data_IF_702563865577
#
_entry.id   IF_702563865577
#
_cell.length_a   1.000
_cell.length_b   1.000
_cell.length_c   1.000
_cell.angle_alpha   90.00
_cell.angle_beta   90.00
_cell.angle_gamma   90.00
#
_symmetry.space_group_name_H-M   'P 1'
#
loop_
_entity.id
_entity.type
_entity.pdbx_description
1 polymer ?
#
# COMPACT_ATOMS: atom_id res chain seq x y z
N UNK A 1 -15.66 11.11 -13.39
CA UNK A 1 -16.20 11.79 -12.74
C UNK A 1 -16.84 12.87 -13.38
N UNK A 2 -16.65 13.23 -14.86
CA UNK A 2 -17.65 14.30 -15.70
C UNK A 2 -18.68 13.57 -16.06
N UNK A 3 -19.04 12.83 -16.24
CA UNK A 3 -20.35 11.98 -16.28
C UNK A 3 -21.17 12.47 -14.82
N UNK A 4 -21.12 12.56 -13.77
CA UNK A 4 -21.94 13.01 -12.39
C UNK A 4 -21.40 14.37 -12.72
N UNK A 5 -21.03 15.35 -13.06
CA UNK A 5 -21.09 16.62 -13.35
C UNK A 5 -21.82 17.43 -12.48
N UNK A 6 -23.57 16.99 -13.12
CA UNK A 6 -24.47 17.33 -12.77
C UNK A 6 -25.85 16.41 -11.93
N UNK A 7 -24.81 15.47 -11.21
CA UNK A 7 -25.82 14.56 -10.22
C UNK A 7 -25.73 14.88 -9.20
N UNK A 8 -27.14 15.29 -8.20
CA UNK A 8 -27.09 15.66 -6.92
C UNK A 8 -25.82 14.97 -6.04
N UNK A 9 -25.20 15.32 -4.98
CA UNK A 9 -24.48 15.00 -3.93
C UNK A 9 -24.96 13.23 -3.30
N UNK A 10 -26.68 13.72 -3.22
CA UNK A 10 -26.93 12.60 -2.07
C UNK A 10 -27.61 11.00 -3.53
N UNK A 11 -26.90 11.13 -4.54
CA UNK A 11 -27.43 10.37 -5.17
C UNK A 11 -26.13 9.61 -5.68
N UNK A 12 -25.05 10.21 -5.20
CA UNK A 12 -23.66 9.76 -5.40
C UNK A 12 -23.23 8.52 -4.89
N UNK A 13 -22.90 7.34 -5.21
CA UNK A 13 -22.45 6.28 -4.49
C UNK A 13 -21.26 6.72 -3.50
N UNK A 14 -21.15 5.69 -2.27
CA UNK A 14 -20.04 6.06 -1.34
C UNK A 14 -18.60 6.69 -2.10
N UNK A 15 -18.08 5.85 -3.18
CA UNK A 15 -16.76 5.95 -3.71
C UNK A 15 -16.99 6.93 -4.87
N UNK A 16 -18.27 7.23 -4.97
CA UNK A 16 -18.31 8.32 -6.01
C UNK A 16 -17.86 9.45 -4.71
N UNK A 17 -18.68 9.95 -3.97
CA UNK A 17 -18.94 11.19 -2.64
C UNK A 17 -17.29 11.09 -2.49
N UNK A 18 -16.49 10.21 -1.74
CA UNK A 18 -14.99 10.32 -1.33
C UNK A 18 -14.00 10.63 -2.41
N UNK A 19 -14.31 9.88 -4.03
CA UNK A 19 -13.41 11.13 -5.30
C UNK A 19 -13.86 12.18 -5.58
N UNK A 20 -15.15 12.59 -5.13
CA UNK A 20 -15.43 14.16 -5.30
C UNK A 20 -14.68 15.03 -3.94
N UNK A 21 -14.62 14.55 -2.52
CA UNK A 21 -13.88 14.77 -1.41
C UNK A 21 -12.13 15.55 -1.35
N UNK A 22 -11.95 14.04 -2.19
CA UNK A 22 -11.04 14.37 -2.25
C UNK A 22 -10.55 15.18 -3.63
N UNK A 23 -11.30 15.57 -5.02
CA UNK A 23 -10.98 16.35 -5.59
C UNK A 23 -10.84 17.66 -5.20
N UNK A 24 -12.33 18.07 -4.03
CA UNK A 24 -12.21 19.37 -3.69
C UNK A 24 -11.26 19.62 -2.38
N UNK A 25 -10.87 18.57 -1.69
CA UNK A 25 -9.02 19.29 -1.44
C UNK A 25 -8.18 19.47 -2.17
N UNK A 26 -7.53 18.69 -3.35
CA UNK A 26 -6.61 18.53 -4.15
C UNK A 26 -7.34 20.41 -4.98
N UNK A 27 -8.20 20.75 -5.31
CA UNK A 27 -8.26 21.69 -5.45
C UNK A 27 -8.19 23.58 -4.66
N UNK A 28 -7.74 22.81 -3.33
CA UNK A 28 -7.40 24.16 -2.55
C UNK A 28 -5.81 23.97 -2.62
N UNK A 29 -5.17 23.32 -3.47
CA UNK A 29 -3.41 22.96 -3.67
C UNK A 29 -3.16 23.37 -2.01
N UNK A 30 -3.12 22.40 -1.04
CA UNK A 30 -2.77 22.60 0.44
C UNK A 30 -1.45 21.76 0.07
N UNK A 31 -0.51 22.85 1.42
CA UNK A 31 0.89 21.80 1.42
C UNK A 31 0.77 20.50 1.60
N UNK A 32 -0.19 20.17 2.71
CA UNK A 32 -0.38 18.80 3.38
C UNK A 32 -2.27 18.28 2.87
N UNK A 33 -1.96 16.92 2.81
CA UNK A 33 -3.09 16.31 2.82
C UNK A 33 -3.16 15.05 3.95
N UNK A 34 -4.48 15.08 4.05
CA UNK A 34 -4.09 13.82 5.69
C UNK A 34 -5.28 13.06 5.08
N UNK A 35 -5.21 12.13 4.76
CA UNK A 35 -6.29 10.90 4.15
C UNK A 35 -6.20 9.85 5.37
N UNK A 36 -7.29 9.90 6.21
CA UNK A 36 -8.02 9.29 7.20
C UNK A 36 -8.89 8.22 6.17
N UNK A 37 -8.76 6.84 6.36
CA UNK A 37 -8.81 5.67 5.48
C UNK A 37 -9.67 5.85 4.59
N UNK A 38 -9.28 7.02 3.56
CA UNK A 38 -9.86 7.64 2.46
C UNK A 38 -10.38 6.41 0.97
N UNK A 39 -9.63 5.26 1.44
CA UNK A 39 -9.65 4.40 0.52
C UNK A 39 -11.08 3.01 0.95
N UNK A 40 -11.29 3.20 2.40
CA UNK A 40 -11.97 2.17 2.39
C UNK A 40 -13.32 1.76 1.65
N UNK A 41 -14.17 2.47 1.47
CA UNK A 41 -15.41 2.63 0.56
C UNK A 41 -14.76 2.56 -1.14
N UNK A 42 -13.77 2.56 -1.53
CA UNK A 42 -13.48 2.20 -3.24
C UNK A 42 -13.50 0.97 -3.30
N UNK A 43 -13.75 0.79 -4.55
CA UNK A 43 -13.53 -0.81 -5.22
C UNK A 43 -11.84 -0.75 -6.00
N UNK A 44 -11.69 -2.12 -5.95
CA UNK A 44 -10.37 -1.86 -6.09
C UNK A 44 -9.64 -1.11 -7.21
N UNK A 45 -10.56 -1.07 -8.20
CA UNK A 45 -9.96 0.06 -9.25
C UNK A 45 -9.89 1.30 -8.83
N UNK A 46 -11.14 2.01 -8.15
CA UNK A 46 -11.24 3.23 -7.65
C UNK A 46 -9.92 3.55 -6.51
N UNK A 47 -9.97 2.51 -5.59
CA UNK A 47 -8.65 2.55 -4.88
C UNK A 47 -7.47 2.96 -5.52
N UNK A 48 -6.96 1.98 -6.66
CA UNK A 48 -5.61 1.82 -6.92
C UNK A 48 -5.17 3.64 -7.89
N UNK A 49 -6.37 3.98 -8.82
CA UNK A 49 -6.54 5.22 -9.01
C UNK A 49 -6.24 6.33 -8.24
N UNK A 50 -7.21 6.68 -7.10
CA UNK A 50 -6.70 7.25 -5.64
C UNK A 50 -5.39 7.23 -5.45
N UNK A 51 -4.63 6.11 -5.27
CA UNK A 51 -3.51 6.37 -4.51
C UNK A 51 -2.56 6.63 -5.31
N UNK A 52 -2.49 6.09 -6.90
CA UNK A 52 -1.63 6.73 -7.77
C UNK A 52 -1.92 8.29 -8.21
N UNK A 53 -2.85 8.52 -7.99
CA UNK A 53 -3.12 10.32 -8.13
C UNK A 53 -2.47 10.83 -6.45
N UNK A 54 -2.08 9.87 -5.54
CA UNK A 54 -1.99 10.60 -4.46
C UNK A 54 -0.17 10.67 -4.33
N UNK A 55 0.44 9.67 -4.75
CA UNK A 55 1.60 9.35 -5.18
C UNK A 55 1.94 10.66 -6.42
N UNK A 56 1.45 11.08 -7.56
CA UNK A 56 1.62 11.94 -8.17
C UNK A 56 1.90 13.39 -7.82
N UNK A 57 0.42 13.72 -6.81
CA UNK A 57 0.94 14.95 -6.21
C UNK A 57 1.59 14.54 -4.90
N UNK A 58 2.29 14.22 -4.35
CA UNK A 58 3.25 13.95 -3.65
C UNK A 58 4.86 14.63 -4.32
N UNK A 59 4.63 13.34 -5.70
CA UNK A 59 6.22 13.62 -6.42
C UNK A 59 6.47 14.46 -6.91
N UNK A 60 5.43 15.37 -8.03
CA UNK A 60 5.22 16.16 -8.51
C UNK A 60 5.00 17.49 -8.27
N UNK A 61 4.55 17.88 -7.36
CA UNK A 61 3.66 18.81 -6.71
C UNK A 61 4.67 19.22 -5.39
N UNK A 62 5.04 18.02 -4.88
CA UNK A 62 5.76 18.13 -3.35
C UNK A 62 4.81 18.08 -2.13
N UNK A 63 3.37 17.78 -2.78
CA UNK A 63 2.59 17.49 -1.30
C UNK A 63 2.85 16.68 -0.35
N UNK A 64 2.93 17.37 0.67
CA UNK A 64 3.14 16.08 1.60
C UNK A 64 2.22 15.06 1.97
N UNK A 65 1.75 14.32 1.99
CA UNK A 65 0.50 12.61 2.28
C UNK A 65 0.88 12.60 3.87
N UNK A 66 -0.29 12.41 4.45
CA UNK A 66 -0.08 11.43 5.65
C UNK A 66 -1.74 10.67 5.49
N UNK A 67 -1.21 9.77 5.54
CA UNK A 67 -1.88 8.55 4.98
C UNK A 67 -2.26 7.67 6.36
N UNK A 68 -3.80 7.58 6.87
CA UNK A 68 -3.70 6.67 7.81
C UNK A 68 -4.81 5.46 7.00
N UNK A 69 -4.10 4.14 7.26
CA UNK A 69 -4.73 2.74 6.75
C UNK A 69 -3.99 1.86 7.18
N UNK A 70 -4.88 0.54 7.85
CA UNK A 70 -4.94 -0.43 7.70
C UNK A 70 -4.62 -1.56 6.69
N UNK A 71 -4.58 -1.24 5.29
CA UNK A 71 -4.15 -2.22 4.21
C UNK A 71 -2.71 -1.99 4.02
N UNK A 72 -1.74 -3.27 4.46
CA UNK A 72 -0.72 -2.99 4.15
C UNK A 72 0.02 -2.82 2.94
N UNK A 73 -0.90 -2.99 1.63
CA UNK A 73 -0.37 -2.86 0.41
C UNK A 73 -0.38 -0.99 0.09
N UNK A 74 -1.28 -0.12 0.52
CA UNK A 74 -0.99 1.14 0.69
C UNK A 74 0.36 1.50 1.53
N UNK A 75 0.50 0.75 3.11
CA UNK A 75 1.44 1.11 3.68
C UNK A 75 2.67 0.62 2.95
N UNK A 76 3.46 -0.19 2.22
CA UNK A 76 4.25 -0.31 1.00
C UNK A 76 4.85 0.85 0.40
N UNK A 77 3.83 1.22 0.17
CA UNK A 77 4.14 2.66 -1.00
C UNK A 77 4.34 3.71 -0.37
N UNK A 78 4.71 3.50 1.00
CA UNK A 78 4.92 5.10 1.99
C UNK A 78 6.33 5.42 1.95
N UNK A 79 6.59 6.79 1.77
CA UNK A 79 8.51 6.41 1.88
C UNK A 79 9.03 6.33 3.80
N UNK A 80 7.82 6.44 4.78
CA UNK A 80 7.98 6.69 6.09
C UNK A 80 6.73 6.02 6.43
N UNK A 81 6.93 4.86 7.80
CA UNK A 81 5.83 4.41 8.47
C UNK A 81 5.54 4.83 9.79
N UNK A 82 5.00 4.73 10.29
CA UNK A 82 4.59 5.78 12.40
C UNK A 82 3.58 4.36 12.54
N UNK A 83 4.17 3.63 13.19
CA UNK A 83 3.20 2.35 13.37
C UNK A 83 3.06 2.76 14.91
N UNK A 84 1.46 2.84 15.27
CA UNK A 84 0.76 2.76 16.21
C UNK A 84 0.16 2.20 16.95
N UNK A 85 0.20 1.64 18.29
CA UNK A 85 -0.62 0.85 19.01
C UNK A 85 -0.86 1.65 20.48
N UNK A 86 -2.18 1.26 21.21
CA UNK A 86 -2.64 1.78 22.12
C UNK A 86 -1.81 3.57 22.34
N UNK A 87 -1.84 3.93 21.96
CA UNK A 87 -1.29 5.61 21.70
C UNK A 87 -0.24 5.83 22.10
N UNK A 88 0.89 4.75 21.61
CA UNK A 88 2.05 4.42 21.40
C UNK A 88 2.64 4.55 19.88
N UNK A 89 3.69 5.14 19.86
CA UNK A 89 4.43 4.95 18.48
C UNK A 89 5.62 3.54 18.86
N UNK A 90 5.00 2.60 18.28
CA UNK A 90 5.91 1.27 18.22
C UNK A 90 6.52 1.13 17.27
N UNK A 91 6.89 1.63 16.15
CA UNK A 91 7.84 1.72 15.27
C UNK A 91 7.38 3.09 14.24
N UNK A 92 8.62 3.80 14.19
CA UNK A 92 8.81 4.81 13.26
C UNK A 92 10.11 4.78 12.21
N UNK A 93 9.78 4.23 10.84
CA UNK A 93 10.74 3.35 9.97
C UNK A 93 10.35 3.77 8.51
N UNK A 94 10.81 2.82 7.58
CA UNK A 94 10.54 2.36 6.07
C UNK A 94 9.66 1.37 6.40
N UNK A 95 8.89 1.24 5.42
CA UNK A 95 7.77 -0.38 5.17
C UNK A 95 8.78 -1.20 4.90
N UNK A 96 10.18 -1.01 3.98
CA UNK A 96 10.77 -2.38 4.33
C UNK A 96 11.42 -2.92 5.36
N UNK A 97 11.91 -2.37 6.51
CA UNK A 97 12.19 -2.14 7.57
C UNK A 97 11.21 -2.74 8.12
N UNK A 98 10.10 -2.20 8.84
CA UNK A 98 8.42 -2.33 9.17
C UNK A 98 8.20 -3.96 8.72
N UNK A 99 8.24 -4.52 7.27
CA UNK A 99 7.85 -5.84 7.03
C UNK A 99 8.61 -6.76 6.94
N UNK A 100 9.95 -6.25 7.15
CA UNK A 100 11.02 -7.06 7.39
C UNK A 100 11.01 -8.17 8.69
N UNK A 101 10.24 -7.45 9.12
CA UNK A 101 9.52 -8.51 10.88
C UNK A 101 8.53 -8.59 11.19
N UNK A 102 8.08 -9.93 10.54
CA UNK A 102 6.70 -10.37 10.07
C UNK A 102 6.35 -10.45 11.52
N UNK A 103 6.52 -11.31 12.38
CA UNK A 103 6.54 -11.37 13.88
C UNK A 103 6.17 -10.46 14.49
N UNK A 104 6.54 -9.27 14.56
CA UNK A 104 6.64 -8.06 15.25
C UNK A 104 5.28 -7.07 14.68
N UNK A 105 4.92 -7.23 13.27
CA UNK A 105 3.85 -6.70 12.99
C UNK A 105 2.75 -6.86 13.25
N UNK A 106 2.91 -8.75 13.29
CA UNK A 106 1.61 -9.84 13.71
C UNK A 106 1.57 -10.13 15.41
N UNK A 107 2.51 -9.61 16.20
CA UNK A 107 2.19 -9.31 17.26
C UNK A 107 1.70 -7.89 18.14
N UNK A 108 1.82 -7.32 16.38
CA UNK A 108 1.04 -5.71 17.00
C UNK A 108 -0.67 -5.96 16.23
N UNK A 109 -0.81 -7.09 15.97
CA UNK A 109 -2.39 -7.32 15.75
C UNK A 109 -2.42 -6.76 14.50
N UNK A 110 -1.70 -6.64 13.19
CA UNK A 110 -1.14 -6.05 11.84
C UNK A 110 -1.02 -7.45 11.07
N UNK A 111 -1.21 -7.88 10.01
CA UNK A 111 -0.87 -8.24 8.74
C UNK A 111 -0.06 -7.12 8.22
N UNK A 112 0.84 -8.45 7.24
CA UNK A 112 2.13 -7.77 6.49
C UNK A 112 1.55 -8.50 4.90
N UNK A 113 1.65 -7.56 3.98
CA UNK A 113 1.88 -7.46 2.73
C UNK A 113 1.67 -8.92 2.06
N UNK A 114 0.38 -9.63 1.19
CA UNK A 114 0.83 -10.73 1.16
C UNK A 114 1.41 -11.28 0.24
N UNK A 115 2.40 -10.78 -0.61
CA UNK A 115 3.62 -11.44 -0.89
C UNK A 115 4.48 -11.85 0.16
N UNK A 116 5.14 -10.44 0.53
CA UNK A 116 5.69 -10.59 1.96
C UNK A 116 5.46 -11.94 3.47
N UNK A 117 4.13 -12.20 3.08
CA UNK A 117 3.54 -13.46 4.14
C UNK A 117 4.27 -14.53 3.07
N UNK A 118 4.05 -14.63 1.84
CA UNK A 118 4.31 -15.68 0.66
C UNK A 118 5.75 -15.94 0.91
N UNK A 119 6.56 -14.75 0.78
CA UNK A 119 8.52 -15.09 0.87
C UNK A 119 8.47 -15.41 2.15
N UNK A 120 8.24 -15.18 2.94
CA UNK A 120 8.20 -15.53 4.90
C UNK A 120 8.03 -17.01 4.75
N UNK A 121 6.83 -17.51 4.38
CA UNK A 121 6.39 -19.41 4.16
C UNK A 121 7.57 -19.73 3.51
N UNK A 122 7.98 -19.22 2.27
CA UNK A 122 8.69 -20.03 1.41
C UNK A 122 10.12 -20.33 1.70
N UNK A 123 10.73 -19.11 2.85
CA UNK A 123 11.92 -18.90 3.56
C UNK A 123 11.58 -19.65 4.79
N UNK A 124 11.08 -20.35 5.47
CA UNK A 124 10.64 -21.35 5.77
C UNK A 124 10.51 -22.80 5.27
N UNK A 125 9.80 -23.00 4.64
CA UNK A 125 10.39 -24.15 3.75
C UNK A 125 11.93 -24.19 2.77
N UNK A 126 12.38 -23.81 3.37
CA UNK A 126 14.05 -23.91 2.58
C UNK A 126 14.19 -23.69 1.65
N UNK A 127 13.01 -22.32 0.84
CA UNK A 127 13.25 -22.17 -0.24
C UNK A 127 14.61 -20.99 -0.42
N UNK A 128 15.61 -20.44 -1.21
CA UNK A 128 16.73 -19.48 -0.43
C UNK A 128 15.71 -17.81 -1.29
N UNK A 129 15.19 -17.30 -0.83
CA UNK A 129 14.09 -16.11 -1.25
C UNK A 129 14.47 -14.74 -0.35
N UNK A 130 14.53 -13.62 -0.88
CA UNK A 130 14.71 -12.32 -0.02
C UNK A 130 13.41 -12.30 1.20
N UNK A 131 13.86 -11.77 2.36
CA UNK A 131 12.52 -11.51 2.83
C UNK A 131 11.97 -10.30 3.07
N UNK A 132 12.71 -9.20 2.24
CA UNK A 132 12.58 -7.62 2.11
C UNK A 132 11.81 -7.21 1.01
N UNK A 133 10.68 -8.14 0.29
CA UNK A 133 9.61 -8.06 -0.51
C UNK A 133 8.38 -7.41 -0.04
N UNK A 134 8.09 -6.98 -0.72
CA UNK A 134 7.36 -6.22 -0.26
C UNK A 134 6.09 -5.93 -1.03
N UNK A 135 6.21 -5.53 -2.63
CA UNK A 135 5.69 -5.29 -3.76
C UNK A 135 5.34 -6.76 -4.31
N UNK A 136 4.17 -6.75 -5.63
CA UNK A 136 4.06 -7.99 -5.98
C UNK A 136 4.93 -8.09 -7.07
N UNK A 137 5.08 -6.81 -7.40
CA UNK A 137 5.98 -6.51 -8.98
C UNK A 137 7.60 -7.08 -8.42
N UNK A 138 8.16 -7.12 -7.14
CA UNK A 138 9.45 -7.50 -6.61
C UNK A 138 9.43 -8.98 -6.48
N UNK A 139 8.06 -9.54 -5.95
CA UNK A 139 7.66 -10.84 -5.60
C UNK A 139 7.53 -11.40 -6.82
N UNK A 140 7.23 -11.24 -8.12
CA UNK A 140 7.30 -11.41 -9.64
C UNK A 140 8.55 -11.97 -10.05
N UNK A 141 9.37 -10.40 -10.00
CA UNK A 141 10.77 -10.59 -10.21
C UNK A 141 11.16 -11.88 -9.45
N UNK A 142 11.59 -12.28 -8.01
CA UNK A 142 12.05 -13.07 -7.29
C UNK A 142 11.43 -14.38 -7.48
N UNK A 143 10.44 -14.96 -7.28
CA UNK A 143 9.75 -16.12 -8.44
C UNK A 143 10.48 -16.42 -9.24
N UNK A 144 10.01 -15.33 -10.30
CA UNK A 144 10.71 -16.02 -11.69
C UNK A 144 11.94 -16.62 -12.12
N UNK A 145 12.80 -15.47 -11.24
CA UNK A 145 14.35 -16.35 -11.44
C UNK A 145 14.59 -17.10 -10.42
N UNK A 146 13.77 -17.51 -9.32
CA UNK A 146 13.97 -18.99 -9.06
C UNK A 146 13.47 -19.99 -9.44
N UNK A 147 12.49 -20.05 -10.61
CA UNK A 147 12.17 -21.15 -11.51
C UNK A 147 12.75 -21.03 -12.59
N UNK A 148 13.13 -20.09 -13.27
CA UNK A 148 14.13 -20.58 -13.95
C UNK A 148 15.58 -20.86 -13.45
N UNK A 149 15.98 -20.85 -12.49
CA UNK A 149 17.27 -21.63 -11.85
C UNK A 149 16.96 -23.21 -11.56
N UNK A 150 15.84 -23.29 -11.15
CA UNK A 150 15.56 -24.54 -10.97
C UNK A 150 15.25 -25.45 -12.71
N UNK A 151 14.60 -25.17 -13.25
CA UNK A 151 14.25 -25.50 -14.63
C UNK A 151 15.94 -25.79 -15.36
N UNK A 152 16.94 -25.00 -14.75
CA UNK A 152 18.57 -25.16 -15.54
C UNK A 152 18.83 -26.07 -14.69
N UNK A 153 19.08 -26.37 -13.87
CA UNK A 153 19.41 -27.66 -12.59
C UNK A 153 18.76 -29.04 -12.98
N UNK A 154 17.27 -28.97 -13.37
CA UNK A 154 16.78 -29.76 -13.21
C UNK A 154 16.62 -31.05 -15.00
N UNK A 155 17.81 -29.74 -15.83
CA UNK A 155 18.16 -30.72 -17.16
C UNK A 155 19.76 -31.30 -17.41
N UNK A 156 20.27 -31.20 -16.11
CA UNK A 156 21.80 -31.96 -16.20
C UNK A 156 21.32 -32.58 -15.61
#
# INVERSE_FOLDING_TARGET
>A
MEKERKTEPHLLSGGQKQRCAIAGIIAMQPDCIVLDEATAMLDPIGRREVLTLVEKLNREQNITIVHITHHMDEVARADRVILIDRARILADTTPRELFSDVERVRAAGLEVPQITALMHLLKQHGLSVPSDVITVEEGIAVLTALLRKNEVESCR
#
